data_IF_824125810801
#
_entry.id   IF_824125810801
#
_cell.length_a   1.000
_cell.length_b   1.000
_cell.length_c   1.000
_cell.angle_alpha   90.00
_cell.angle_beta   90.00
_cell.angle_gamma   90.00
#
_symmetry.space_group_name_H-M   'P 1'
#
loop_
_entity.id
_entity.type
_entity.pdbx_description
1 polymer ?
#
# COMPACT_ATOMS: atom_id res chain seq x y z
N UNK A 1 14.92 -14.13 -13.77
CA UNK A 1 14.45 -14.11 -12.63
C UNK A 1 13.16 -14.97 -12.38
N UNK A 2 13.02 -14.87 -11.00
CA UNK A 2 11.65 -15.69 -10.67
C UNK A 2 11.14 -14.73 -10.04
N UNK A 3 9.95 -14.13 -11.01
CA UNK A 3 8.83 -12.97 -10.51
C UNK A 3 7.84 -13.96 -10.74
N UNK A 4 7.44 -14.18 -9.19
CA UNK A 4 6.05 -14.57 -8.47
C UNK A 4 5.02 -13.61 -8.19
N UNK A 5 3.66 -13.67 -8.99
CA UNK A 5 2.30 -12.68 -8.89
C UNK A 5 1.51 -13.73 -8.37
N UNK A 6 1.41 -12.50 -6.80
CA UNK A 6 0.21 -13.49 -6.01
C UNK A 6 -0.48 -12.61 -6.15
N UNK A 7 -2.15 -13.51 -6.28
CA UNK A 7 -3.43 -12.58 -6.44
C UNK A 7 -4.83 -13.30 -5.69
N UNK A 8 -5.50 -12.36 -5.42
CA UNK A 8 -6.71 -13.38 -5.08
C UNK A 8 -8.00 -13.31 -5.73
N UNK A 9 -8.91 -14.01 -5.03
CA UNK A 9 -9.96 -14.54 -6.30
C UNK A 9 -10.92 -13.78 -6.47
N UNK A 10 -10.97 -12.58 -6.12
CA UNK A 10 -12.03 -11.36 -6.51
C UNK A 10 -12.36 -11.38 -8.28
N UNK A 11 -13.85 -11.33 -8.26
CA UNK A 11 -14.31 -11.78 -9.61
C UNK A 11 -13.47 -10.53 -10.82
N UNK A 12 -12.61 -9.90 -10.92
CA UNK A 12 -11.79 -9.11 -11.44
C UNK A 12 -10.86 -9.88 -11.72
N UNK A 13 -10.09 -10.74 -11.12
CA UNK A 13 -9.58 -11.43 -11.91
C UNK A 13 -8.99 -12.99 -12.43
N UNK A 14 -10.88 -12.79 -12.82
CA UNK A 14 -11.01 -14.06 -13.14
C UNK A 14 -10.52 -14.78 -14.50
N UNK A 15 -10.37 -14.03 -15.17
CA UNK A 15 -9.36 -13.90 -16.88
C UNK A 15 -7.22 -14.36 -16.56
N UNK A 16 -6.95 -13.84 -14.91
CA UNK A 16 -5.52 -14.20 -14.91
C UNK A 16 -4.67 -14.86 -15.52
N UNK A 17 -5.16 -16.41 -15.72
CA UNK A 17 -4.94 -17.33 -16.30
C UNK A 17 -4.18 -17.19 -17.96
N UNK A 18 -5.27 -16.48 -18.08
CA UNK A 18 -5.75 -16.11 -19.93
C UNK A 18 -4.00 -15.04 -20.21
N UNK A 19 -4.01 -14.21 -19.46
CA UNK A 19 -2.86 -12.98 -19.31
C UNK A 19 -1.43 -13.98 -19.29
N UNK A 20 -1.55 -14.56 -18.57
CA UNK A 20 0.03 -15.08 -17.84
C UNK A 20 -0.10 -16.18 -18.87
N UNK A 21 -0.78 -16.91 -19.77
CA UNK A 21 -0.19 -17.66 -21.02
C UNK A 21 -0.10 -16.69 -22.07
N UNK A 22 0.35 -15.41 -22.12
CA UNK A 22 0.75 -14.42 -23.57
C UNK A 22 2.10 -14.51 -23.12
N UNK A 23 2.99 -14.59 -24.57
CA UNK A 23 4.06 -14.41 -24.59
C UNK A 23 5.15 -13.39 -23.60
N UNK A 24 4.57 -12.31 -23.46
CA UNK A 24 5.26 -11.46 -22.50
C UNK A 24 5.40 -11.49 -20.94
N UNK A 25 4.25 -12.48 -20.32
CA UNK A 25 4.47 -12.91 -19.06
C UNK A 25 5.13 -14.51 -19.00
N UNK A 26 5.70 -15.11 -19.80
CA UNK A 26 6.19 -16.43 -19.66
C UNK A 26 7.08 -16.88 -18.64
N UNK A 27 8.13 -15.31 -18.70
CA UNK A 27 9.03 -15.94 -17.31
C UNK A 27 8.60 -14.90 -15.65
N UNK A 28 7.26 -14.88 -15.58
CA UNK A 28 6.44 -15.11 -14.47
C UNK A 28 5.06 -16.09 -13.94
N UNK A 29 5.53 -16.69 -12.75
CA UNK A 29 4.84 -17.32 -12.43
C UNK A 29 3.36 -16.28 -11.44
N UNK A 30 2.15 -17.11 -11.87
CA UNK A 30 1.06 -16.43 -11.35
C UNK A 30 1.23 -17.65 -9.91
N UNK A 31 0.30 -17.04 -8.68
CA UNK A 31 0.17 -17.55 -7.60
C UNK A 31 -1.42 -17.47 -7.07
N UNK A 32 -2.47 -17.92 -7.31
CA UNK A 32 -3.62 -18.11 -6.41
C UNK A 32 -3.43 -18.36 -5.49
N UNK A 33 -4.06 -17.43 -4.30
CA UNK A 33 -4.88 -17.56 -3.20
C UNK A 33 -5.76 -18.63 -2.84
N UNK A 34 -5.67 -18.96 -1.63
CA UNK A 34 -7.49 -19.63 -1.40
C UNK A 34 -8.41 -18.45 -1.04
N UNK A 35 -9.47 -18.92 -1.31
CA UNK A 35 -10.57 -18.17 -0.62
C UNK A 35 -10.64 -17.89 1.07
N UNK A 36 -10.73 -16.78 1.01
CA UNK A 36 -10.78 -16.33 2.37
C UNK A 36 -9.58 -15.95 3.22
N UNK A 37 -8.38 -15.80 2.23
CA UNK A 37 -7.01 -15.95 3.02
C UNK A 37 -6.34 -14.61 3.36
N UNK A 38 -7.11 -13.49 3.60
CA UNK A 38 -6.77 -12.36 2.88
C UNK A 38 -5.21 -12.02 3.72
N UNK A 39 -4.94 -12.59 5.05
CA UNK A 39 -3.73 -12.99 6.17
C UNK A 39 -2.55 -13.14 5.27
N UNK A 40 -2.99 -13.87 4.06
CA UNK A 40 -1.68 -14.31 2.94
C UNK A 40 -1.36 -13.69 1.84
N UNK A 41 -2.68 -12.28 2.07
CA UNK A 41 -2.41 -11.37 0.64
C UNK A 41 -1.40 -10.07 0.97
N UNK A 42 0.29 -9.93 0.31
CA UNK A 42 0.55 -8.86 0.67
C UNK A 42 0.58 -7.42 0.75
N UNK A 43 -0.61 -7.76 -0.06
CA UNK A 43 -0.80 -6.43 -0.45
C UNK A 43 -2.26 -5.45 0.57
N UNK A 44 -2.74 -6.41 1.32
CA UNK A 44 -3.51 -5.99 2.50
C UNK A 44 -2.33 -5.43 3.87
N UNK A 45 -1.25 -5.64 4.34
CA UNK A 45 -0.01 -5.26 4.59
C UNK A 45 0.01 -3.92 3.88
N UNK A 46 0.27 -3.95 2.54
CA UNK A 46 0.43 -2.17 2.75
C UNK A 46 -0.91 -1.65 2.32
N UNK A 47 -2.01 -1.63 2.31
CA UNK A 47 -3.28 -1.21 2.57
C UNK A 47 -3.82 -0.91 3.97
N UNK A 48 -2.94 -1.82 4.80
CA UNK A 48 -3.09 -1.26 6.20
C UNK A 48 -1.82 -0.28 6.89
N UNK A 49 -1.04 -0.33 6.11
CA UNK A 49 -0.34 0.75 6.26
C UNK A 49 -0.43 1.94 5.60
N UNK A 50 -0.80 2.14 4.70
CA UNK A 50 -1.63 2.97 4.17
C UNK A 50 -2.46 3.72 4.64
N UNK A 51 -3.62 2.90 5.18
CA UNK A 51 -4.74 3.14 5.71
C UNK A 51 -4.49 3.85 7.40
N UNK A 52 -3.18 3.04 7.73
CA UNK A 52 -2.89 3.99 9.26
C UNK A 52 -2.42 5.39 8.91
N UNK A 53 -1.81 5.76 7.87
CA UNK A 53 -1.30 7.06 7.52
C UNK A 53 -2.71 8.09 6.97
N UNK A 54 -3.69 7.63 6.41
CA UNK A 54 -4.96 8.62 6.23
C UNK A 54 -5.42 9.06 7.46
N UNK A 55 -5.75 7.67 8.45
CA UNK A 55 -6.18 7.84 9.43
C UNK A 55 -5.08 9.50 10.51
N UNK A 56 -4.28 8.89 10.62
CA UNK A 56 -3.22 9.78 11.32
C UNK A 56 -3.60 11.47 10.52
N UNK A 57 -3.45 11.21 9.05
CA UNK A 57 -4.08 12.71 7.89
C UNK A 57 -5.31 13.16 8.88
N UNK A 58 -6.53 12.08 8.93
CA UNK A 58 -7.64 12.76 9.81
C UNK A 58 -7.73 13.42 10.75
N UNK A 59 -7.10 12.40 12.25
CA UNK A 59 -6.91 12.98 13.10
C UNK A 59 -6.04 14.40 13.28
N UNK A 60 -5.26 14.79 12.44
CA UNK A 60 -4.28 15.85 12.23
C UNK A 60 -4.73 16.88 11.57
N UNK A 61 -6.08 16.68 10.94
CA UNK A 61 -6.47 17.53 9.86
C UNK A 61 -6.12 18.75 10.07
N UNK A 62 -6.61 19.59 10.88
CA UNK A 62 -6.91 21.10 11.71
C UNK A 62 -5.32 21.28 11.87
N UNK A 63 -4.34 20.97 12.13
CA UNK A 63 -2.77 21.10 12.19
C UNK A 63 -2.25 21.20 10.85
N UNK A 64 -2.66 19.88 10.03
CA UNK A 64 -2.13 20.18 8.71
C UNK A 64 -2.84 21.49 8.08
N UNK A 65 -4.29 22.08 7.94
CA UNK A 65 -4.06 23.00 7.63
C UNK A 65 -3.80 24.14 8.07
N UNK A 66 -4.12 24.10 9.06
CA UNK A 66 -3.14 25.45 10.06
C UNK A 66 -2.20 25.82 9.82
N UNK A 67 -1.35 26.66 8.83
CA UNK A 67 -0.30 26.84 8.50
C UNK A 67 0.28 28.30 9.64
N UNK A 68 1.14 27.98 10.33
CA UNK A 68 1.83 28.93 11.35
C UNK A 68 2.14 30.27 10.40
N UNK A 69 2.38 31.10 11.32
CA UNK A 69 2.84 32.47 10.99
C UNK A 69 4.26 32.02 10.52
N UNK A 70 5.03 33.09 9.62
CA UNK A 70 6.11 32.84 9.85
C UNK A 70 6.74 31.40 9.23
N UNK A 71 5.91 30.30 9.09
CA UNK A 71 6.67 29.22 8.02
C UNK A 71 5.69 29.18 6.66
N UNK A 72 6.67 28.64 5.90
CA UNK A 72 5.87 28.48 4.19
C UNK A 72 5.27 27.29 4.33
N UNK A 73 4.01 27.53 3.48
CA UNK A 73 3.34 26.26 3.81
C UNK A 73 4.04 24.86 3.27
N UNK A 74 4.99 25.12 1.83
CA UNK A 74 5.69 24.06 1.40
C UNK A 74 6.29 23.36 2.63
N UNK A 75 7.01 24.30 3.65
CA UNK A 75 7.94 23.42 4.85
C UNK A 75 6.86 23.11 5.66
N UNK A 76 5.64 23.71 6.05
CA UNK A 76 4.54 23.16 6.90
C UNK A 76 4.53 21.34 5.90
N UNK A 77 3.80 21.65 5.08
CA UNK A 77 3.79 20.58 4.46
C UNK A 77 4.65 19.33 4.71
N UNK A 78 5.93 19.63 4.09
CA UNK A 78 6.64 18.78 4.56
C UNK A 78 7.45 18.09 5.52
N UNK A 79 6.61 18.92 6.27
CA UNK A 79 7.43 18.49 8.07
C UNK A 79 6.07 17.04 8.19
N UNK A 80 4.87 17.16 7.68
CA UNK A 80 4.04 16.30 7.69
C UNK A 80 3.92 15.04 7.31
N UNK A 81 4.78 15.12 6.13
CA UNK A 81 4.90 14.28 4.96
C UNK A 81 6.32 13.13 5.48
N UNK A 82 7.31 14.06 6.36
CA UNK A 82 8.15 13.38 6.78
C UNK A 82 7.78 12.47 8.37
N UNK A 83 6.70 13.13 8.67
CA UNK A 83 5.85 12.29 9.99
C UNK A 83 5.58 11.11 9.37
N UNK A 84 4.20 11.75 8.13
CA UNK A 84 3.90 10.22 7.79
C UNK A 84 4.76 9.13 7.12
N UNK A 85 6.16 9.29 7.03
CA UNK A 85 7.24 8.42 6.26
C UNK A 85 7.72 7.53 7.18
N UNK A 86 7.51 8.32 8.51
CA UNK A 86 8.22 7.54 9.89
C UNK A 86 7.32 6.14 10.02
N UNK A 87 5.79 6.68 10.05
CA UNK A 87 4.55 5.82 10.43
C UNK A 87 4.43 4.48 9.76
N UNK A 88 4.84 5.01 8.25
CA UNK A 88 4.64 3.61 7.29
C UNK A 88 5.85 2.86 7.06
N UNK A 89 7.38 3.42 8.01
CA UNK A 89 8.18 2.31 7.86
C UNK A 89 7.73 1.67 9.30
N UNK A 90 7.39 1.91 10.18
CA UNK A 90 6.87 0.73 11.45
C UNK A 90 5.81 0.77 11.54
N UNK A 91 4.72 1.10 10.48
CA UNK A 91 3.87 -0.17 10.06
C UNK A 91 3.93 -1.40 9.52
N UNK A 92 4.79 -1.30 8.57
CA UNK A 92 5.36 -2.59 7.52
C UNK A 92 6.10 -3.60 8.46
N UNK A 93 7.19 -3.08 9.06
CA UNK A 93 7.92 -3.54 9.99
C UNK A 93 7.21 -4.48 11.46
N UNK A 94 6.08 -3.95 11.76
CA UNK A 94 5.37 -4.15 12.90
C UNK A 94 4.36 -5.93 12.80
N UNK A 95 4.44 -6.02 11.26
CA UNK A 95 3.23 -6.80 10.98
C UNK A 95 3.83 -7.70 9.95
N UNK A 96 5.11 -7.89 9.44
CA UNK A 96 6.32 -9.02 8.75
C UNK A 96 6.39 -10.18 9.82
#
# INVERSE_FOLDING_TARGET
SNIVVVLDNAPCHASAEAVFAEPEFQDATLQRLRPYSPMLNPIENVFSAFKSKVDYMTEHRAQIIAVPQGTTMKAHSQHFCRKLRRLCSLALLLRS
#
